data_IF_211578389865
#
_entry.id   IF_211578389865
#
_cell.length_a   1.000
_cell.length_b   1.000
_cell.length_c   1.000
_cell.angle_alpha   90.00
_cell.angle_beta   90.00
_cell.angle_gamma   90.00
#
_symmetry.space_group_name_H-M   'P 1'
#
loop_
_entity.id
_entity.type
_entity.pdbx_description
1 polymer ?
#
# COMPACT_ATOMS: atom_id res chain seq x y z
N UNK A 1 3.01 11.39 -7.95
CA UNK A 1 4.58 11.72 -8.89
C UNK A 1 5.54 10.50 -8.64
N UNK A 2 5.89 10.62 -9.98
CA UNK A 2 7.25 9.65 -9.83
C UNK A 2 8.57 10.90 -10.62
N UNK A 3 9.48 10.66 -9.54
CA UNK A 3 10.80 11.23 -10.02
C UNK A 3 12.48 10.27 -10.10
N UNK A 4 13.13 10.20 -11.33
CA UNK A 4 14.32 9.36 -11.51
C UNK A 4 15.31 9.95 -11.70
N UNK A 5 16.38 9.99 -11.09
CA UNK A 5 17.60 10.75 -10.54
C UNK A 5 18.96 9.36 -11.16
N UNK A 6 19.57 10.08 -11.72
CA UNK A 6 21.22 9.45 -12.27
C UNK A 6 22.26 9.78 -11.80
N UNK A 7 22.49 10.05 -10.41
CA UNK A 7 23.78 10.81 -9.68
C UNK A 7 24.53 10.60 -10.20
N UNK A 8 25.27 9.27 -10.46
CA UNK A 8 26.34 8.40 -11.52
C UNK A 8 25.72 7.89 -12.31
N UNK A 9 26.85 7.47 -13.33
CA UNK A 9 26.68 6.50 -15.07
C UNK A 9 26.10 5.13 -14.43
N UNK A 10 26.47 5.07 -13.00
CA UNK A 10 26.35 3.51 -13.08
C UNK A 10 24.54 3.18 -11.48
N UNK A 11 24.33 4.17 -11.30
CA UNK A 11 23.42 4.01 -9.76
C UNK A 11 22.38 5.40 -10.62
N UNK A 12 21.02 4.34 -10.25
CA UNK A 12 19.70 5.45 -10.84
C UNK A 12 19.10 5.47 -9.57
N UNK A 13 18.03 5.91 -9.17
CA UNK A 13 17.48 6.68 -7.66
C UNK A 13 16.13 6.15 -8.36
N UNK A 14 14.81 6.05 -8.09
CA UNK A 14 13.62 5.95 -8.60
C UNK A 14 12.93 6.37 -6.65
N UNK A 15 12.02 7.03 -7.24
CA UNK A 15 11.07 7.87 -6.46
C UNK A 15 10.05 7.98 -7.05
N UNK A 16 8.96 7.25 -6.30
CA UNK A 16 7.11 7.44 -6.82
C UNK A 16 6.17 7.58 -6.00
N UNK A 17 5.48 8.45 -5.34
CA UNK A 17 4.65 8.52 -4.69
C UNK A 17 2.89 9.19 -5.03
N UNK A 18 2.03 8.54 -4.65
CA UNK A 18 0.62 8.79 -4.68
C UNK A 18 0.16 9.37 -3.38
N UNK A 19 -0.91 10.36 -3.35
CA UNK A 19 -1.83 10.82 -2.21
C UNK A 19 -2.98 10.62 -2.58
N UNK A 20 -3.79 10.58 -2.28
CA UNK A 20 -5.31 10.63 -2.40
C UNK A 20 -6.16 11.23 -1.45
N UNK A 21 -6.94 12.26 -1.56
CA UNK A 21 -7.87 12.58 -0.46
C UNK A 21 -9.08 12.55 -1.27
N UNK A 22 -10.08 11.95 -0.58
CA UNK A 22 -11.45 11.79 -1.48
C UNK A 22 -12.59 12.02 -0.29
N UNK A 23 -13.77 12.50 -0.90
CA UNK A 23 -15.01 12.45 0.09
C UNK A 23 -16.20 11.94 -0.54
N UNK A 24 -16.09 10.83 -0.04
CA UNK A 24 -17.71 10.10 -0.74
C UNK A 24 -17.86 9.63 0.45
N UNK A 25 -19.27 10.58 0.55
CA UNK A 25 -20.90 10.38 1.24
C UNK A 25 -21.98 9.80 0.57
N UNK A 26 -22.98 9.61 1.16
CA UNK A 26 -24.03 8.87 1.34
C UNK A 26 -25.02 10.69 1.35
N UNK A 27 -25.78 10.34 -0.60
CA UNK A 27 -26.67 11.66 -0.46
C UNK A 27 -27.66 10.95 -1.03
N UNK A 28 -28.22 9.75 -0.94
CA UNK A 28 -29.51 9.01 -1.36
C UNK A 28 -30.78 9.90 -1.05
N UNK A 29 -30.94 9.84 0.36
CA UNK A 29 -32.11 10.47 1.02
C UNK A 29 -31.76 11.15 2.37
N UNK A 30 -32.44 12.45 2.21
CA UNK A 30 -31.99 13.27 2.90
C UNK A 30 -33.42 13.58 4.36
N UNK A 31 -34.27 12.78 4.25
CA UNK A 31 -35.36 12.29 5.44
C UNK A 31 -35.08 11.66 6.60
N UNK A 32 -34.76 12.37 7.77
CA UNK A 32 -33.97 11.72 8.71
C UNK A 32 -34.94 10.91 9.05
N UNK A 33 -36.33 10.63 8.79
CA UNK A 33 -37.38 9.47 9.62
C UNK A 33 -37.17 8.07 8.62
N UNK A 34 -36.27 8.06 7.94
CA UNK A 34 -36.39 6.98 6.91
C UNK A 34 -34.86 6.55 7.34
N UNK A 35 -34.36 5.10 7.37
CA UNK A 35 -33.39 4.21 7.77
C UNK A 35 -32.44 5.05 6.21
N UNK A 36 -32.66 5.14 5.49
CA UNK A 36 -32.01 5.94 4.64
C UNK A 36 -31.41 6.93 4.14
N UNK A 37 -31.86 7.84 5.70
CA UNK A 37 -31.56 9.21 5.60
C UNK A 37 -31.22 9.19 6.99
N UNK A 38 -31.01 8.56 7.97
CA UNK A 38 -29.57 8.22 8.82
C UNK A 38 -28.48 8.25 8.48
N UNK A 39 -28.22 7.97 7.73
CA UNK A 39 -26.92 7.86 6.61
C UNK A 39 -26.01 8.57 5.66
N UNK A 40 -27.70 10.06 5.71
CA UNK A 40 -27.21 11.06 4.75
C UNK A 40 -26.07 12.10 5.52
N UNK A 41 -25.32 12.38 4.31
CA UNK A 41 -23.58 12.66 4.65
C UNK A 41 -23.11 12.16 5.16
N UNK A 42 -23.57 10.64 5.28
CA UNK A 42 -22.17 9.80 6.07
C UNK A 42 -21.20 9.62 4.83
N UNK A 43 -19.62 9.01 5.65
CA UNK A 43 -18.67 8.64 4.87
C UNK A 43 -19.42 6.71 4.64
N UNK A 44 -19.47 7.03 2.95
CA UNK A 44 -19.57 5.54 2.55
C UNK A 44 -18.64 4.09 3.08
N UNK A 45 -18.61 3.45 3.11
CA UNK A 45 -18.49 2.31 3.82
C UNK A 45 -16.98 1.93 3.10
N UNK A 46 -15.93 1.39 3.49
CA UNK A 46 -14.72 1.29 3.23
C UNK A 46 -14.13 2.24 2.21
N UNK A 47 -14.49 3.10 2.42
CA UNK A 47 -13.40 4.51 1.40
C UNK A 47 -13.15 5.79 2.97
N UNK A 48 -11.64 5.36 3.11
CA UNK A 48 -10.74 6.38 3.63
C UNK A 48 -10.78 7.94 3.17
N UNK A 49 -11.09 8.76 3.53
CA UNK A 49 -10.91 9.82 3.38
C UNK A 49 -9.66 10.65 2.68
N UNK A 50 -8.10 9.86 3.48
CA UNK A 50 -7.03 9.60 3.06
C UNK A 50 -6.48 8.11 2.64
N UNK A 51 -5.51 8.22 2.13
CA UNK A 51 -4.98 7.35 1.43
C UNK A 51 -3.87 7.78 0.93
N UNK A 52 -2.60 6.56 0.39
CA UNK A 52 -1.31 6.93 -0.78
C UNK A 52 -0.66 5.82 -0.30
N UNK A 53 0.76 5.91 -1.01
CA UNK A 53 1.50 5.08 -1.17
C UNK A 53 2.95 5.51 -2.00
N UNK A 54 3.93 5.53 -1.27
CA UNK A 54 5.23 5.27 -2.08
C UNK A 54 6.22 4.16 -2.21
N UNK A 55 7.05 4.34 -2.97
CA UNK A 55 8.31 3.77 -3.21
C UNK A 55 9.70 4.60 -3.87
N UNK A 56 10.82 4.18 -2.95
CA UNK A 56 12.32 4.47 -3.20
C UNK A 56 12.95 3.17 -3.56
N UNK A 57 13.47 3.45 -4.79
CA UNK A 57 14.24 2.60 -4.96
C UNK A 57 15.58 2.66 -5.41
N UNK A 58 16.83 2.52 -5.40
CA UNK A 58 18.32 2.44 -5.84
C UNK A 58 18.55 0.86 -6.64
N UNK A 59 18.68 1.50 -7.49
CA UNK A 59 19.77 0.67 -8.67
C UNK A 59 20.83 0.81 -9.36
N UNK A 60 21.85 -0.64 -8.44
CA UNK A 60 23.01 -0.29 -9.21
C UNK A 60 23.37 -1.73 -9.39
N UNK A 61 24.79 -1.81 -10.42
CA UNK A 61 25.07 -2.78 -11.13
C UNK A 61 25.16 -4.09 -10.35
N UNK A 62 25.52 -3.84 -9.16
CA UNK A 62 25.80 -5.12 -8.36
C UNK A 62 24.68 -5.91 -7.58
N UNK A 63 23.51 -4.81 -7.54
CA UNK A 63 22.05 -4.89 -5.98
C UNK A 63 21.31 -3.93 -6.19
N UNK A 64 20.10 -4.24 -6.21
CA UNK A 64 18.96 -3.03 -6.45
C UNK A 64 18.52 -3.22 -4.89
N UNK A 65 18.38 -2.33 -4.45
CA UNK A 65 17.78 -2.03 -2.76
C UNK A 65 16.13 -1.14 -3.21
N UNK A 66 14.76 -1.64 -2.94
CA UNK A 66 14.07 -0.78 -2.90
C UNK A 66 13.37 -1.01 -1.41
N UNK A 67 12.46 0.18 -1.16
CA UNK A 67 11.65 0.48 0.21
C UNK A 67 10.46 1.00 -0.62
N UNK A 68 8.68 0.37 0.20
CA UNK A 68 7.40 0.75 -0.28
C UNK A 68 6.77 0.74 1.03
N UNK A 69 5.91 1.50 0.59
CA UNK A 69 5.11 2.11 1.86
C UNK A 69 3.69 2.55 1.43
N UNK A 70 2.71 1.81 2.18
CA UNK A 70 1.18 2.43 2.06
C UNK A 70 0.57 2.67 3.09
N UNK A 71 -0.35 3.61 3.23
CA UNK A 71 -1.16 3.86 4.02
C UNK A 71 -2.47 4.55 3.76
N UNK A 72 -3.44 3.60 4.65
CA UNK A 72 -4.99 4.34 4.55
C UNK A 72 -4.96 4.91 6.06
N UNK A 73 -6.16 6.23 5.75
CA UNK A 73 -6.56 6.85 6.99
C UNK A 73 -8.14 5.56 7.49
N UNK A 74 -8.49 6.49 8.68
CA UNK A 74 -9.70 5.80 9.05
C UNK A 74 -11.03 6.07 8.67
N UNK A 75 -11.57 4.47 8.10
CA UNK A 75 -12.95 4.31 7.29
C UNK A 75 -14.41 3.64 8.42
N UNK A 76 -14.90 3.46 8.01
CA UNK A 76 -16.39 2.83 8.71
C UNK A 76 -15.94 1.67 7.72
N UNK A 77 -16.89 0.72 8.49
CA UNK A 77 -17.59 -0.95 7.72
C UNK A 77 -19.03 -0.53 7.27
N UNK A 78 -19.71 0.24 7.76
CA UNK A 78 -21.20 0.35 7.15
C UNK A 78 -21.05 2.02 7.05
N UNK A 79 -22.60 2.06 6.55
CA UNK A 79 -22.67 3.74 5.99
C UNK A 79 -23.05 4.32 7.58
N UNK A 80 -23.44 3.39 8.59
CA UNK A 80 -23.71 4.30 9.79
C UNK A 80 -22.16 4.70 10.22
N UNK A 81 -21.85 5.86 10.68
CA UNK A 81 -20.28 6.69 10.83
C UNK A 81 -20.25 6.47 12.13
N UNK A 82 -20.87 5.24 12.90
CA UNK A 82 -20.41 5.47 14.57
C UNK A 82 -19.39 5.00 14.58
N UNK A 83 -18.86 5.26 16.19
CA UNK A 83 -17.38 4.31 16.97
C UNK A 83 -17.56 2.92 16.78
N UNK A 84 -18.55 2.04 16.58
CA UNK A 84 -18.49 0.50 16.64
C UNK A 84 -18.32 0.04 15.49
N UNK A 85 -18.81 0.72 14.60
CA UNK A 85 -18.50 0.71 13.05
C UNK A 85 -16.85 1.07 12.52
N UNK A 86 -16.45 1.75 13.39
CA UNK A 86 -14.82 2.70 12.46
C UNK A 86 -13.92 1.27 12.34
N UNK A 87 -13.28 1.89 11.83
CA UNK A 87 -11.81 1.10 11.63
C UNK A 87 -10.53 1.84 12.01
N UNK A 88 -9.73 2.16 12.24
CA UNK A 88 -8.38 2.65 12.28
C UNK A 88 -7.59 2.90 11.11
N UNK A 89 -6.90 3.67 11.18
CA UNK A 89 -5.62 3.63 9.79
C UNK A 89 -4.96 2.74 10.38
N UNK A 90 -3.71 2.54 9.09
CA UNK A 90 -2.78 1.72 9.36
C UNK A 90 -1.89 1.89 7.64
N UNK A 91 -0.76 1.65 8.25
CA UNK A 91 0.82 2.14 7.83
C UNK A 91 1.00 0.74 7.30
N UNK A 92 1.55 0.27 5.98
CA UNK A 92 2.72 -1.02 6.02
C UNK A 92 3.63 -0.14 5.19
N UNK A 93 4.64 -1.21 5.32
CA UNK A 93 6.34 -0.87 5.22
C UNK A 93 7.09 -1.90 4.29
N UNK A 94 7.85 -1.83 3.51
CA UNK A 94 8.16 -3.24 3.07
C UNK A 94 9.29 -2.88 2.31
N UNK A 95 10.66 -3.58 2.59
CA UNK A 95 11.63 -3.43 1.55
C UNK A 95 12.41 -4.93 1.14
N UNK A 96 12.51 -4.84 -0.32
CA UNK A 96 13.24 -5.76 -0.93
C UNK A 96 14.60 -5.20 -1.51
N UNK A 97 15.69 -6.61 -1.59
CA UNK A 97 16.79 -6.59 -2.26
C UNK A 97 16.90 -7.52 -3.54
N UNK A 98 17.62 -6.91 -4.45
CA UNK A 98 17.05 -8.04 -5.74
C UNK A 98 19.01 -7.76 -6.73
N UNK A 99 18.46 -8.80 -7.25
CA UNK A 99 20.32 -8.75 -8.19
C UNK A 99 19.52 -9.57 -9.33
N UNK A 100 20.33 -9.14 -10.68
CA UNK A 100 20.22 -10.13 -11.69
C UNK A 100 21.58 -10.21 -12.18
N UNK A 101 21.79 -11.13 -12.52
CA UNK A 101 22.90 -11.48 -13.61
C UNK A 101 22.42 -12.83 -14.56
N UNK A 102 23.50 -12.95 -15.07
CA UNK A 102 23.67 -14.02 -16.42
C UNK A 102 24.04 -15.55 -15.95
N UNK A 103 23.78 -16.37 -16.23
CA UNK A 103 24.23 -17.32 -16.34
C UNK A 103 24.08 -18.32 -17.74
N UNK A 104 25.26 -18.63 -18.44
CA UNK A 104 25.03 -18.86 -19.98
C UNK A 104 24.07 -18.16 -20.61
N UNK A 105 23.38 -18.77 -20.92
CA UNK A 105 22.60 -18.16 -22.15
C UNK A 105 20.87 -17.67 -21.13
N UNK A 106 20.86 -18.23 -20.00
CA UNK A 106 19.65 -17.66 -19.30
C UNK A 106 20.06 -16.52 -18.07
N UNK A 107 18.98 -15.55 -18.47
CA UNK A 107 19.14 -14.39 -18.08
C UNK A 107 18.02 -14.31 -15.93
N UNK A 108 19.00 -14.79 -14.75
CA UNK A 108 19.09 -14.98 -13.73
C UNK A 108 18.19 -13.69 -12.42
N UNK A 109 17.46 -13.82 -11.67
CA UNK A 109 16.90 -13.00 -11.52
C UNK A 109 16.42 -13.36 -10.03
N UNK A 110 17.34 -13.46 -8.64
CA UNK A 110 16.53 -13.63 -7.10
C UNK A 110 16.66 -12.08 -6.15
N UNK A 111 15.68 -12.18 -5.84
CA UNK A 111 14.62 -11.56 -5.19
C UNK A 111 14.59 -11.86 -3.82
N UNK A 112 14.58 -11.41 -2.60
CA UNK A 112 14.50 -10.94 -0.92
C UNK A 112 13.84 -10.34 -0.46
N UNK A 113 12.13 -10.22 -0.21
CA UNK A 113 11.73 -9.09 0.25
C UNK A 113 11.34 -9.33 2.15
N UNK A 114 11.20 -8.37 2.49
CA UNK A 114 10.34 -8.57 4.18
C UNK A 114 9.25 -7.24 4.01
N UNK A 115 8.02 -8.42 4.66
CA UNK A 115 6.39 -7.35 4.11
C UNK A 115 6.41 -6.98 5.55
N UNK A 116 5.84 -6.11 5.68
CA UNK A 116 5.28 -5.65 6.82
C UNK A 116 6.61 -5.58 8.07
N UNK A 117 7.64 -4.75 8.03
CA UNK A 117 8.84 -4.75 8.59
C UNK A 117 8.46 -4.21 10.13
N UNK A 118 7.26 -3.04 10.36
CA UNK A 118 7.00 -2.75 11.49
C UNK A 118 6.31 -3.93 12.67
N UNK A 119 5.79 -4.81 11.51
CA UNK A 119 5.19 -5.96 12.29
C UNK A 119 3.94 -5.37 12.77
N UNK A 120 3.24 -4.90 12.27
CA UNK A 120 1.84 -4.04 12.67
C UNK A 120 0.30 -5.54 12.51
N UNK A 121 -0.14 -5.30 13.73
CA UNK A 121 -1.39 -5.87 12.74
C UNK A 121 -2.60 -4.75 12.73
N UNK A 122 -2.86 -5.25 11.70
CA UNK A 122 -3.64 -4.50 11.30
C UNK A 122 -4.87 -5.12 10.16
N UNK A 123 -6.24 -4.86 10.04
CA UNK A 123 -7.30 -5.37 8.75
C UNK A 123 -7.61 -4.20 7.98
N UNK A 124 -7.85 -4.63 6.83
CA UNK A 124 -8.49 -4.19 5.26
C UNK A 124 -9.79 -4.32 5.44
N UNK A 125 -10.07 -5.39 5.97
CA UNK A 125 -11.76 -5.85 5.59
C UNK A 125 -11.79 -6.16 7.48
N UNK A 126 -12.83 -5.55 7.92
CA UNK A 126 -12.98 -6.21 9.96
C UNK A 126 -13.20 -7.28 9.77
N UNK A 127 -12.50 -7.97 10.92
CA UNK A 127 -12.29 -9.35 11.45
C UNK A 127 -11.60 -10.41 10.22
N UNK A 128 -10.80 -9.87 9.35
CA UNK A 128 -9.76 -10.22 8.43
C UNK A 128 -8.25 -9.60 9.08
N UNK A 129 -7.68 -10.38 9.60
CA UNK A 129 -6.50 -9.55 9.89
C UNK A 129 -5.49 -9.80 8.67
N UNK A 130 -4.49 -8.94 8.71
CA UNK A 130 -3.77 -8.99 7.51
C UNK A 130 -2.36 -9.86 8.38
N UNK A 131 -1.81 -10.63 7.41
CA UNK A 131 -0.28 -10.98 7.95
C UNK A 131 0.76 -10.47 8.78
N UNK A 132 1.44 -10.59 9.81
CA UNK A 132 2.44 -9.68 10.32
C UNK A 132 3.43 -9.78 9.49
N UNK A 133 4.72 -9.67 9.93
CA UNK A 133 6.26 -9.28 9.20
C UNK A 133 6.00 -10.84 8.34
N UNK A 134 6.41 -11.23 7.42
CA UNK A 134 6.83 -11.57 6.06
C UNK A 134 7.65 -11.63 5.68
N UNK A 135 8.40 -12.47 5.05
CA UNK A 135 9.55 -13.06 4.35
C UNK A 135 8.87 -13.44 3.00
N UNK A 136 9.19 -13.08 1.63
CA UNK A 136 9.34 -13.95 0.54
C UNK A 136 10.13 -13.55 -0.16
N UNK A 137 11.26 -15.02 -0.76
CA UNK A 137 12.40 -15.03 -2.15
C UNK A 137 11.93 -15.56 -3.62
N UNK A 138 12.02 -14.86 -3.97
CA UNK A 138 11.79 -15.21 -5.64
C UNK A 138 12.98 -15.25 -6.38
N UNK A 139 12.58 -16.44 -7.22
CA UNK A 139 13.98 -16.68 -8.36
C UNK A 139 12.74 -16.58 -9.84
N UNK A 140 13.30 -15.60 -10.52
CA UNK A 140 13.25 -15.96 -11.91
C UNK A 140 14.10 -16.03 -12.88
N UNK A 141 14.09 -16.85 -14.01
CA UNK A 141 14.93 -17.53 -14.80
C UNK A 141 14.13 -17.32 -16.53
N UNK A 142 14.59 -16.92 -16.93
CA UNK A 142 14.50 -16.59 -18.55
C UNK A 142 15.50 -17.40 -19.23
N UNK A 143 15.32 -17.68 -20.29
CA UNK A 143 15.92 -18.48 -22.00
C UNK A 143 15.71 -17.65 -22.82
#
# INVERSE_FOLDING_TARGET
GSLSLQPWERIRINLSSNYTYQQALDITNSDPTTEAGRTYKHQIAYTPRVSGSGQAGIETPWINFSYSFLFSGKRYVQNENIAENSMEGYSDHSISISRSFHILKTHTSVSVEVLNIANKNYEIVKNFPMPGRSVRATLNIRY
#
